data_IF_311927536226
#
_entry.id   IF_311927536226
#
_cell.length_a   1.000
_cell.length_b   1.000
_cell.length_c   1.000
_cell.angle_alpha   90.00
_cell.angle_beta   90.00
_cell.angle_gamma   90.00
#
_symmetry.space_group_name_H-M   'P 1'
#
loop_
_entity.id
_entity.type
_entity.pdbx_description
1 polymer ?
#
# COMPACT_ATOMS: atom_id res chain seq x y z
N UNK A 1 -20.47 23.39 27.45
CA UNK A 1 -20.62 22.17 26.73
C UNK A 1 -19.99 22.33 25.10
N UNK A 2 -18.86 22.68 24.88
CA UNK A 2 -18.37 23.15 23.54
C UNK A 2 -18.86 22.45 22.51
N UNK A 3 -19.87 22.74 21.61
CA UNK A 3 -20.46 22.39 20.34
C UNK A 3 -19.05 22.24 19.32
N UNK A 4 -18.53 21.41 19.19
CA UNK A 4 -18.23 20.64 18.03
C UNK A 4 -18.70 20.78 16.73
N UNK A 5 -18.63 22.35 15.67
CA UNK A 5 -18.98 22.73 14.80
C UNK A 5 -18.31 22.02 13.68
N UNK A 6 -17.97 20.98 13.24
CA UNK A 6 -17.56 20.35 12.40
C UNK A 6 -18.24 20.79 11.14
N UNK A 7 -16.79 22.23 10.47
CA UNK A 7 -17.10 22.72 9.42
C UNK A 7 -17.22 21.76 8.10
N UNK A 8 -18.86 21.43 8.01
CA UNK A 8 -19.17 20.41 6.41
C UNK A 8 -19.13 21.28 5.18
N UNK A 9 -18.40 22.05 5.57
CA UNK A 9 -18.38 23.21 4.09
C UNK A 9 -17.04 23.00 3.80
N UNK A 10 -16.39 21.95 4.16
CA UNK A 10 -14.77 21.61 3.79
C UNK A 10 -15.09 20.21 3.07
N UNK A 11 -16.18 19.57 2.76
CA UNK A 11 -16.11 18.51 2.29
C UNK A 11 -16.50 18.43 0.59
N UNK A 12 -16.51 19.93 -0.24
CA UNK A 12 -16.93 19.94 -1.59
C UNK A 12 -15.15 19.68 -1.66
N UNK A 13 -15.03 18.53 -2.78
CA UNK A 13 -13.94 18.94 -3.60
C UNK A 13 -13.84 19.64 -4.64
N UNK A 14 -12.72 20.49 -4.92
CA UNK A 14 -12.42 20.99 -6.34
C UNK A 14 -12.66 20.19 -7.46
N UNK A 15 -13.32 21.29 -8.27
CA UNK A 15 -13.44 20.05 -9.71
C UNK A 15 -12.32 19.93 -10.19
N UNK A 16 -11.02 20.45 -10.20
CA UNK A 16 -9.88 19.89 -10.56
C UNK A 16 -9.71 18.89 -9.86
N UNK A 17 -9.66 18.50 -8.60
CA UNK A 17 -9.37 17.46 -7.44
C UNK A 17 -10.58 16.22 -8.19
N UNK A 18 -11.72 16.63 -8.15
CA UNK A 18 -12.99 15.57 -8.66
C UNK A 18 -12.38 15.42 -10.18
N UNK A 19 -11.92 15.99 -10.86
CA UNK A 19 -11.36 15.56 -12.51
C UNK A 19 -10.32 14.62 -11.92
N UNK A 20 -9.30 14.65 -11.20
CA UNK A 20 -8.13 13.85 -10.77
C UNK A 20 -9.01 12.37 -10.13
N UNK A 21 -9.66 12.86 -9.28
CA UNK A 21 -9.54 11.42 -8.73
C UNK A 21 -10.41 10.81 -9.81
N UNK A 22 -11.61 11.15 -10.83
CA UNK A 22 -12.11 10.53 -11.96
C UNK A 22 -11.03 9.69 -12.97
N UNK A 23 -9.92 10.22 -13.30
CA UNK A 23 -9.11 9.92 -13.56
C UNK A 23 -8.16 8.73 -13.14
N UNK A 24 -7.76 9.21 -11.33
CA UNK A 24 -7.49 7.58 -10.84
C UNK A 24 -8.10 6.44 -11.02
N UNK A 25 -9.19 6.48 -10.49
CA UNK A 25 -10.52 6.02 -10.56
C UNK A 25 -10.89 4.77 -12.15
N UNK A 26 -10.63 5.71 -12.68
CA UNK A 26 -10.42 4.61 -14.35
C UNK A 26 -9.31 4.27 -14.81
N UNK A 27 -8.02 4.76 -13.85
CA UNK A 27 -7.10 4.22 -14.16
C UNK A 27 -7.09 2.67 -13.25
N UNK A 28 -7.57 2.94 -12.07
CA UNK A 28 -7.35 1.47 -10.98
C UNK A 28 -8.58 0.26 -11.39
N UNK A 29 -9.54 1.03 -12.52
CA UNK A 29 -10.07 0.35 -12.75
C UNK A 29 -10.21 -1.16 -13.83
N UNK A 30 -9.10 -0.18 -14.84
CA UNK A 30 -8.25 -0.65 -15.87
C UNK A 30 -6.99 -1.57 -15.49
N UNK A 31 -6.39 -0.89 -14.18
CA UNK A 31 -5.38 -2.10 -13.78
C UNK A 31 -5.56 -3.41 -13.51
N UNK A 32 -4.90 -4.25 -13.87
CA UNK A 32 -4.62 -5.62 -13.19
C UNK A 32 -3.72 -5.17 -12.24
N UNK A 33 -3.80 -6.02 -11.11
CA UNK A 33 -2.84 -5.88 -9.97
C UNK A 33 -1.43 -6.14 -9.90
N UNK A 34 -1.36 -6.78 -11.69
CA UNK A 34 0.02 -6.80 -12.08
C UNK A 34 1.18 -5.92 -12.77
N UNK A 35 -0.31 -5.09 -13.40
CA UNK A 35 -0.23 -3.93 -15.22
C UNK A 35 1.01 -2.71 -14.13
N UNK A 36 2.13 -2.99 -14.33
CA UNK A 36 3.23 -1.90 -14.07
C UNK A 36 3.01 -0.25 -14.43
N UNK A 37 2.65 -0.44 -15.94
CA UNK A 37 2.25 0.89 -16.16
C UNK A 37 0.96 1.65 -15.98
N UNK A 38 0.01 1.31 -15.79
CA UNK A 38 -1.19 1.63 -15.43
C UNK A 38 -0.85 1.95 -14.07
N UNK A 39 -0.22 1.02 -13.06
CA UNK A 39 0.36 1.80 -11.83
C UNK A 39 1.18 3.21 -11.85
N UNK A 40 2.19 2.96 -12.36
CA UNK A 40 3.05 3.91 -13.07
C UNK A 40 2.04 5.13 -13.19
N UNK A 41 1.10 4.83 -14.12
CA UNK A 41 0.09 6.47 -14.76
C UNK A 41 -0.60 6.67 -13.12
N UNK A 42 -1.23 5.82 -12.65
CA UNK A 42 -1.72 6.18 -11.22
C UNK A 42 -0.40 7.09 -10.42
N UNK A 43 0.23 6.74 -10.14
CA UNK A 43 1.54 7.53 -9.78
C UNK A 43 1.76 9.23 -10.19
N UNK A 44 1.78 9.17 -11.84
CA UNK A 44 1.95 10.49 -12.39
C UNK A 44 0.94 11.30 -11.97
N UNK A 45 -0.20 10.91 -12.12
CA UNK A 45 -1.47 11.87 -11.45
C UNK A 45 -1.69 12.11 -10.34
N UNK A 46 -1.12 11.02 -9.14
CA UNK A 46 -1.29 11.29 -7.80
C UNK A 46 -0.13 12.27 -7.38
N UNK A 47 1.04 12.43 -8.23
CA UNK A 47 2.24 13.15 -8.08
C UNK A 47 2.00 14.44 -8.56
N UNK A 48 1.15 14.34 -9.48
CA UNK A 48 1.00 16.12 -10.08
C UNK A 48 -0.16 16.76 -8.96
N UNK A 49 -1.07 16.10 -8.03
CA UNK A 49 -1.92 16.49 -7.45
C UNK A 49 -0.97 16.63 -5.94
N UNK A 50 0.30 15.95 -5.74
CA UNK A 50 1.39 15.92 -4.75
C UNK A 50 2.10 17.66 -4.59
N UNK A 51 2.14 17.91 -5.97
CA UNK A 51 3.50 18.96 -6.38
C UNK A 51 2.68 20.40 -6.37
N UNK A 52 0.88 20.57 -6.41
CA UNK A 52 0.33 21.37 -6.33
C UNK A 52 -0.61 21.66 -5.18
N UNK A 53 -0.03 22.33 -4.11
CA UNK A 53 -0.78 22.40 -2.96
C UNK A 53 -2.33 23.32 -3.00
N UNK A 54 -1.46 24.09 -3.55
CA UNK A 54 -1.90 25.44 -3.47
C UNK A 54 -3.81 25.20 -4.35
N UNK A 55 -3.57 24.46 -5.64
CA UNK A 55 -4.24 24.00 -6.08
C UNK A 55 -5.38 22.85 -5.24
N UNK A 56 -5.36 22.36 -5.19
CA UNK A 56 -5.81 20.56 -5.00
C UNK A 56 -5.52 20.70 -3.17
N UNK A 57 -5.24 21.79 -2.60
CA UNK A 57 -4.71 21.49 -1.43
C UNK A 57 -4.10 20.20 -0.70
N UNK A 58 -3.86 20.52 0.65
CA UNK A 58 -2.59 19.93 1.66
C UNK A 58 -3.35 18.62 2.01
N UNK A 59 -4.79 17.97 1.79
CA UNK A 59 -5.49 16.85 1.98
C UNK A 59 -5.50 16.51 0.67
N UNK A 60 -5.54 16.70 -0.06
CA UNK A 60 -5.58 16.44 -1.81
C UNK A 60 -5.66 14.77 -2.30
N UNK A 61 -4.64 14.30 -1.66
CA UNK A 61 -4.66 13.08 -2.06
C UNK A 61 -5.11 12.20 -0.79
N UNK A 62 -5.55 12.58 0.48
CA UNK A 62 -6.26 12.16 1.33
C UNK A 62 -7.80 11.73 1.11
N UNK A 63 -7.99 12.84 0.18
CA UNK A 63 -9.79 13.05 -0.22
C UNK A 63 -9.75 12.39 -1.55
N UNK A 64 -9.36 12.12 -2.44
CA UNK A 64 -9.21 11.45 -3.64
C UNK A 64 -9.04 9.74 -2.95
N UNK A 65 -8.33 9.32 -1.98
CA UNK A 65 -8.37 8.19 -1.56
C UNK A 65 -9.54 7.83 -0.57
N UNK A 66 -9.89 8.61 -0.18
CA UNK A 66 -11.50 8.34 0.84
C UNK A 66 -13.12 7.87 -0.46
N UNK A 67 -12.21 8.34 -1.67
CA UNK A 67 -13.17 7.84 -3.05
C UNK A 67 -13.01 7.32 -3.88
N UNK A 68 -11.62 6.51 -3.94
CA UNK A 68 -11.33 5.05 -4.72
C UNK A 68 -11.29 3.74 -4.00
N UNK A 69 -11.07 3.02 -4.46
CA UNK A 69 -10.54 1.80 -3.26
C UNK A 69 -9.30 1.43 -3.52
N UNK A 70 -8.75 2.24 -2.33
CA UNK A 70 -7.29 2.41 -2.46
C UNK A 70 -6.73 3.24 -1.52
N UNK A 71 -5.57 3.04 -0.59
CA UNK A 71 -5.50 4.02 0.73
C UNK A 71 -4.77 4.79 -0.04
N UNK A 72 -4.67 5.39 1.40
CA UNK A 72 -3.63 6.87 0.77
C UNK A 72 -2.40 6.41 0.86
N UNK A 73 -1.71 5.77 1.62
CA UNK A 73 -0.24 5.66 1.83
C UNK A 73 0.16 4.50 0.48
N UNK A 74 -1.07 3.58 -0.14
CA UNK A 74 -0.63 3.03 -1.76
C UNK A 74 -0.38 4.22 -2.61
N UNK A 75 -1.37 4.97 -2.74
CA UNK A 75 -1.36 6.67 -3.74
C UNK A 75 -0.09 7.05 -3.30
N UNK A 76 0.65 7.34 -1.93
CA UNK A 76 2.18 7.74 -1.84
C UNK A 76 3.15 6.99 -2.77
N UNK A 77 2.77 5.77 -2.61
CA UNK A 77 3.87 4.73 -2.81
C UNK A 77 4.00 4.82 -4.10
N UNK A 78 2.81 5.38 -5.10
CA UNK A 78 2.84 5.39 -6.10
C UNK A 78 3.23 6.08 -7.11
N UNK A 79 3.25 7.26 -6.38
CA UNK A 79 3.57 8.44 -6.38
C UNK A 79 5.02 8.97 -6.73
N UNK A 80 5.74 8.18 -5.56
CA UNK A 80 7.21 7.98 -5.16
C UNK A 80 7.71 7.82 -6.40
N UNK A 81 7.79 6.33 -6.92
CA UNK A 81 7.63 5.82 -8.52
C UNK A 81 7.86 6.82 -9.04
N UNK A 82 6.90 7.49 -9.22
CA UNK A 82 6.59 8.82 -10.82
C UNK A 82 7.58 9.41 -10.52
N UNK A 83 7.89 10.28 -9.01
CA UNK A 83 8.85 10.79 -8.95
C UNK A 83 10.19 10.66 -8.87
N UNK A 84 10.48 9.37 -9.21
CA UNK A 84 11.79 8.79 -8.94
C UNK A 84 12.47 8.54 -10.76
N UNK A 85 11.71 7.98 -11.49
CA UNK A 85 11.78 7.94 -12.89
C UNK A 85 10.63 8.70 -13.51
N UNK A 86 11.06 9.13 -14.75
CA UNK A 86 10.19 9.93 -15.96
C UNK A 86 10.16 8.91 -16.74
N UNK A 87 8.82 8.69 -17.97
CA UNK A 87 8.47 7.63 -18.38
C UNK A 87 9.56 6.89 -19.09
N UNK A 88 10.53 7.34 -19.94
CA UNK A 88 11.34 7.15 -21.11
C UNK A 88 12.49 5.70 -19.67
N UNK A 89 13.09 6.82 -18.70
CA UNK A 89 13.74 5.87 -17.90
C UNK A 89 12.57 4.50 -16.81
N UNK A 90 11.40 4.64 -16.56
CA UNK A 90 10.63 3.92 -16.23
C UNK A 90 10.36 2.57 -17.27
N UNK A 91 9.96 3.34 -18.53
CA UNK A 91 9.79 2.18 -19.68
C UNK A 91 11.30 1.15 -20.02
N UNK A 92 12.55 1.92 -20.03
CA UNK A 92 13.39 1.10 -19.75
C UNK A 92 13.64 0.36 -19.01
N UNK A 93 13.18 0.72 -17.73
CA UNK A 93 13.58 -0.22 -16.41
C UNK A 93 12.28 -1.43 -16.24
N UNK A 94 11.16 -0.92 -16.82
CA UNK A 94 10.44 -2.36 -16.99
C UNK A 94 10.68 -3.41 -17.91
N UNK A 95 11.41 -3.33 -18.93
CA UNK A 95 11.32 -3.47 -20.30
C UNK A 95 12.94 -4.79 -19.61
N UNK A 96 13.96 -4.46 -18.93
CA UNK A 96 15.12 -5.34 -18.29
C UNK A 96 14.46 -6.57 -17.66
N UNK A 97 14.86 -7.46 -18.00
CA UNK A 97 14.67 -9.03 -17.76
C UNK A 97 15.80 -9.78 -16.54
N UNK A 98 15.18 -10.00 -15.82
CA UNK A 98 16.40 -10.88 -15.13
C UNK A 98 16.63 -11.94 -15.94
N UNK A 99 17.77 -13.06 -15.17
CA UNK A 99 18.50 -14.16 -15.73
C UNK A 99 17.45 -15.08 -15.73
N UNK A 100 16.31 -14.89 -15.72
CA UNK A 100 14.75 -16.11 -15.70
C UNK A 100 13.84 -15.28 -16.59
N UNK A 101 14.04 -14.57 -17.10
CA UNK A 101 13.65 -13.78 -18.10
C UNK A 101 12.09 -12.62 -17.66
N UNK A 102 12.55 -12.30 -16.19
CA UNK A 102 11.16 -11.93 -16.16
C UNK A 102 11.57 -10.22 -15.69
N UNK A 103 10.60 -9.69 -15.67
CA UNK A 103 10.48 -7.83 -14.96
C UNK A 103 10.60 -8.00 -14.38
N UNK A 104 10.77 -6.41 -13.32
CA UNK A 104 10.33 -6.02 -11.93
C UNK A 104 9.16 -5.93 -12.27
N UNK A 105 8.15 -6.55 -11.11
CA UNK A 105 6.80 -6.11 -10.67
C UNK A 105 6.89 -4.69 -10.06
N UNK A 106 5.70 -4.24 -10.21
CA UNK A 106 5.56 -2.81 -9.82
C UNK A 106 5.87 -2.68 -8.13
N UNK A 107 5.99 -3.46 -7.61
CA UNK A 107 6.26 -3.63 -6.27
C UNK A 107 7.91 -3.99 -5.58
N UNK A 108 8.91 -4.21 -6.71
CA UNK A 108 9.72 -3.87 -6.87
C UNK A 108 10.00 -3.23 -6.60
N UNK A 109 9.92 -2.05 -7.88
CA UNK A 109 9.93 -0.80 -8.23
C UNK A 109 9.43 0.54 -6.66
N UNK A 110 8.19 0.05 -6.13
CA UNK A 110 8.11 1.05 -4.64
C UNK A 110 9.56 0.79 -3.74
N UNK A 111 9.85 -0.63 -3.57
CA UNK A 111 11.02 -0.92 -2.81
C UNK A 111 12.47 -0.35 -2.87
N UNK A 112 12.75 -0.18 -4.42
CA UNK A 112 13.82 0.69 -5.12
C UNK A 112 13.44 2.51 -5.16
N UNK A 113 12.22 2.78 -5.39
CA UNK A 113 11.70 4.08 -4.80
C UNK A 113 11.97 4.67 -3.72
N UNK A 114 12.25 3.79 -2.81
CA UNK A 114 12.42 3.63 -1.47
C UNK A 114 13.90 4.39 -0.93
N UNK A 115 15.11 3.95 -2.07
CA UNK A 115 16.08 4.78 -1.24
C UNK A 115 16.29 5.73 -2.30
N UNK A 116 17.17 6.99 -1.77
CA UNK A 116 17.18 8.35 -1.98
C UNK A 116 18.66 8.40 -2.56
N UNK A 117 19.34 7.37 -2.48
CA UNK A 117 20.39 7.73 -3.59
C UNK A 117 20.44 7.20 -5.03
N UNK A 118 20.51 7.78 -5.78
CA UNK A 118 20.32 7.07 -7.30
C UNK A 118 21.46 6.54 -8.09
N UNK A 119 22.69 6.46 -7.09
CA UNK A 119 23.81 5.40 -7.33
C UNK A 119 23.26 4.47 -7.07
N UNK A 120 23.34 4.11 -5.45
CA UNK A 120 23.04 3.45 -4.74
C UNK A 120 21.99 2.21 -5.46
N UNK A 121 20.65 2.92 -5.62
CA UNK A 121 19.49 2.46 -6.26
C UNK A 121 19.90 1.93 -7.56
N UNK A 122 20.74 2.23 -8.43
CA UNK A 122 21.21 1.92 -9.77
C UNK A 122 22.29 0.23 -9.06
N UNK A 123 23.14 0.31 -8.69
CA UNK A 123 23.66 -0.80 -8.18
C UNK A 123 22.44 -1.80 -7.77
N UNK A 124 21.73 -1.35 -6.80
CA UNK A 124 20.61 -2.30 -6.65
C UNK A 124 20.20 -2.80 -7.39
N UNK A 125 19.18 -2.34 -8.78
CA UNK A 125 18.50 -2.67 -10.05
C UNK A 125 19.32 -3.53 -10.13
N UNK A 126 20.72 -3.92 -10.46
CA UNK A 126 21.53 -3.99 -11.74
C UNK A 126 22.07 -5.79 -10.74
N UNK A 127 22.14 -5.80 -9.28
CA UNK A 127 22.41 -6.72 -8.62
C UNK A 127 20.61 -7.51 -8.37
N UNK A 128 20.12 -7.07 -8.01
CA UNK A 128 18.43 -7.40 -8.15
C UNK A 128 18.11 -8.27 -9.88
N UNK A 129 18.85 -7.70 -10.74
CA UNK A 129 18.41 -8.76 -12.19
C UNK A 129 19.33 -9.79 -12.19
N UNK A 130 20.56 -9.63 -11.87
CA UNK A 130 21.61 -10.44 -12.02
C UNK A 130 21.21 -11.84 -11.01
N UNK A 131 20.52 -11.33 -10.02
CA UNK A 131 20.39 -12.29 -8.92
C UNK A 131 18.86 -13.01 -8.48
N UNK A 132 18.58 -12.38 -9.62
CA UNK A 132 16.54 -12.70 -10.05
C UNK A 132 16.62 -12.43 -8.33
N UNK A 133 16.28 -11.31 -7.44
CA UNK A 133 15.68 -11.36 -6.26
C UNK A 133 14.20 -11.38 -6.12
N UNK A 134 13.52 -11.57 -5.17
CA UNK A 134 12.32 -11.43 -4.74
C UNK A 134 11.73 -10.15 -3.99
N UNK A 135 11.20 -9.33 -4.07
CA UNK A 135 10.24 -8.15 -3.51
C UNK A 135 11.06 -8.26 -2.35
N UNK A 136 10.71 -9.22 -1.96
CA UNK A 136 11.47 -9.09 -0.37
C UNK A 136 12.55 -9.35 -0.20
N UNK A 137 13.58 -10.10 -0.51
CA UNK A 137 14.93 -10.29 -0.64
C UNK A 137 15.31 -8.25 -1.19
N UNK A 138 14.98 -8.09 -2.19
CA UNK A 138 15.15 -6.58 -2.40
C UNK A 138 14.93 -5.51 -1.30
N UNK A 139 13.37 -6.02 -1.15
CA UNK A 139 13.14 -5.37 0.16
C UNK A 139 13.95 -4.75 1.50
N UNK A 140 14.73 -6.17 1.50
CA UNK A 140 15.57 -6.23 2.81
C UNK A 140 16.80 -5.55 2.33
N UNK A 141 17.24 -5.59 1.08
CA UNK A 141 18.66 -4.86 1.12
C UNK A 141 18.29 -3.57 0.81
N UNK A 142 17.47 -3.06 0.42
CA UNK A 142 17.06 -1.45 0.61
C UNK A 142 16.97 -1.05 2.21
N UNK A 143 16.51 -1.68 2.87
CA UNK A 143 16.41 -1.24 4.52
C UNK A 143 18.07 -1.21 5.01
N UNK A 144 18.72 -2.43 4.63
CA UNK A 144 19.67 -2.67 5.22
C UNK A 144 20.76 -1.25 4.55
N UNK A 145 20.54 -0.94 3.73
CA UNK A 145 20.86 0.21 3.20
C UNK A 145 20.57 1.35 3.88
N UNK A 146 19.41 1.48 4.22
CA UNK A 146 18.99 2.45 5.01
C UNK A 146 19.57 3.01 6.44
N UNK A 147 19.87 1.30 7.02
CA UNK A 147 20.00 1.40 8.26
C UNK A 147 21.41 2.10 8.55
N UNK A 148 22.53 2.19 7.88
CA UNK A 148 23.63 2.69 7.83
C UNK A 148 23.67 4.30 7.76
N UNK A 149 22.72 4.66 7.19
CA UNK A 149 22.76 6.57 6.96
C UNK A 149 21.94 6.92 8.23
N UNK A 150 21.64 6.87 9.07
CA UNK A 150 21.39 6.85 10.72
C UNK A 150 19.25 7.34 10.80
N UNK A 151 19.12 7.34 12.27
CA UNK A 151 17.63 7.82 12.39
C UNK A 151 16.57 7.15 12.57
N UNK A 152 16.28 6.60 13.63
CA UNK A 152 15.19 5.40 13.93
C UNK A 152 13.58 6.19 13.95
N UNK A 153 13.34 7.03 13.53
CA UNK A 153 12.16 7.71 13.28
C UNK A 153 11.52 7.39 12.16
N UNK A 154 12.05 6.86 10.90
CA UNK A 154 11.02 6.32 9.82
C UNK A 154 10.61 5.02 9.67
N UNK A 155 11.53 4.52 10.57
CA UNK A 155 10.88 2.73 10.56
C UNK A 155 9.59 2.61 10.74
N UNK A 156 8.68 3.38 11.52
CA UNK A 156 7.41 3.05 11.84
C UNK A 156 6.31 3.24 10.90
N UNK A 157 6.36 3.88 9.83
CA UNK A 157 5.47 3.77 8.89
C UNK A 157 5.71 2.41 7.51
N UNK A 158 6.76 2.38 7.81
CA UNK A 158 7.12 1.46 6.54
C UNK A 158 6.72 -0.45 7.69
N UNK A 159 6.97 -0.38 8.61
CA UNK A 159 6.51 -1.86 9.41
C UNK A 159 5.12 -1.77 9.56
N UNK A 160 4.09 -0.41 9.57
CA UNK A 160 3.01 -0.27 9.85
C UNK A 160 2.39 -0.62 8.22
N UNK A 161 3.02 -0.05 7.51
CA UNK A 161 2.60 -0.74 6.05
C UNK A 161 2.64 -1.81 5.67
N UNK A 162 3.60 -2.84 5.93
CA UNK A 162 3.87 -4.33 6.02
C UNK A 162 2.72 -4.91 6.58
N UNK A 163 2.45 -4.44 7.80
CA UNK A 163 1.24 -5.05 8.84
C UNK A 163 0.24 -4.67 8.38
N UNK A 164 -0.10 -3.79 7.70
CA UNK A 164 -1.53 -3.05 7.22
C UNK A 164 -2.01 -4.10 6.11
N UNK A 165 -0.95 -4.23 4.87
CA UNK A 165 -0.91 -4.89 3.58
C UNK A 165 -1.14 -6.69 3.79
N UNK A 166 -0.32 -6.93 4.95
CA UNK A 166 -0.61 -8.44 5.29
C UNK A 166 -1.83 -8.91 5.91
N UNK A 167 -2.51 -7.66 6.43
CA UNK A 167 -3.65 -7.43 7.27
C UNK A 167 -4.98 -7.96 6.40
N UNK A 168 -4.44 -6.65 5.95
CA UNK A 168 -6.08 -6.18 4.49
C UNK A 168 -6.44 -7.72 3.87
N UNK A 169 -5.11 -8.14 3.54
CA UNK A 169 -5.40 -9.46 2.97
C UNK A 169 -5.88 -10.30 2.84
N UNK A 170 -5.52 -10.74 4.39
CA UNK A 170 -6.14 -11.85 5.22
C UNK A 170 -7.75 -11.57 5.26
N UNK A 171 -8.16 -9.92 5.56
CA UNK A 171 -9.36 -9.77 5.88
C UNK A 171 -10.47 -9.54 4.93
N UNK A 172 -9.78 -9.30 3.34
CA UNK A 172 -10.61 -9.37 2.17
C UNK A 172 -10.64 -10.95 1.62
N UNK A 173 -9.37 -11.93 2.34
CA UNK A 173 -9.99 -13.43 1.53
C UNK A 173 -11.29 -13.89 2.82
N UNK A 174 -11.29 -13.53 4.04
CA UNK A 174 -11.98 -13.90 4.98
C UNK A 174 -13.35 -13.35 4.94
N UNK A 175 -13.60 -12.08 4.29
CA UNK A 175 -14.65 -11.31 3.55
C UNK A 175 -15.18 -12.45 2.02
N UNK A 176 -14.52 -12.68 1.48
CA UNK A 176 -15.09 -13.47 0.25
C UNK A 176 -15.59 -14.75 0.80
N UNK A 177 -14.74 -15.34 1.66
CA UNK A 177 -15.46 -16.96 2.11
C UNK A 177 -16.69 -16.81 2.50
N UNK A 178 -16.96 -15.16 3.63
CA UNK A 178 -17.99 -15.46 4.18
C UNK A 178 -19.25 -15.02 3.14
N UNK A 179 -18.87 -14.08 1.72
CA UNK A 179 -19.79 -13.73 0.91
C UNK A 179 -20.25 -15.04 0.23
N UNK A 180 -19.73 -16.02 0.09
CA UNK A 180 -19.28 -17.24 -0.49
C UNK A 180 -20.33 -18.18 0.31
N UNK A 181 -20.34 -18.32 1.86
CA UNK A 181 -20.93 -19.11 2.31
C UNK A 181 -23.01 -17.99 2.31
N UNK A 182 -22.91 -17.11 2.61
CA UNK A 182 -24.18 -16.00 2.41
C UNK A 182 -24.85 -16.62 1.11
N UNK A 183 -24.11 -16.82 -0.24
CA UNK A 183 -24.50 -16.77 -1.83
C UNK A 183 -25.54 -18.71 -1.13
N UNK A 184 -24.47 -19.65 -0.59
CA UNK A 184 -24.88 -20.68 -0.65
C UNK A 184 -26.51 -20.72 0.52
N UNK A 185 -25.97 -20.19 1.49
CA UNK A 185 -27.04 -20.03 2.32
C UNK A 185 -28.65 -19.65 1.51
N UNK A 186 -28.78 -18.63 0.82
CA UNK A 186 -29.76 -17.68 0.25
C UNK A 186 -30.11 -18.75 -1.23
N UNK A 187 -29.60 -20.04 -0.98
CA UNK A 187 -29.57 -20.32 -2.29
C UNK A 187 -30.62 -21.96 -1.81
N UNK A 188 -30.49 -21.90 -0.68
CA UNK A 188 -31.51 -22.89 0.31
C UNK A 188 -31.16 -24.41 -0.40
N UNK A 189 -29.94 -24.36 -0.59
CA UNK A 189 -29.49 -25.71 -0.93
C UNK A 189 -28.91 -25.89 0.93
N UNK A 190 -29.06 -26.90 1.37
CA UNK A 190 -28.24 -27.37 2.92
C UNK A 190 -26.95 -27.02 2.40
N UNK A 191 -26.07 -26.48 3.85
CA UNK A 191 -25.03 -26.10 3.99
C UNK A 191 -24.20 -27.46 3.63
N UNK A 192 -22.82 -27.99 2.69
CA UNK A 192 -22.61 -29.07 2.49
C UNK A 192 -22.21 -29.81 3.40
N UNK A 193 -22.12 -30.73 3.66
CA UNK A 193 -22.19 -31.83 5.19
C UNK A 193 -20.86 -31.88 5.40
N UNK A 194 -19.61 -31.18 4.76
CA UNK A 194 -18.55 -30.94 5.43
C UNK A 194 -18.16 -30.16 6.33
N UNK A 195 -18.19 -30.48 6.71
CA UNK A 195 -18.00 -30.21 8.88
C UNK A 195 -16.75 -29.51 8.60
N UNK A 196 -15.88 -29.72 8.38
CA UNK A 196 -14.25 -29.66 8.04
C UNK A 196 -14.28 -28.17 7.02
N UNK A 197 -14.78 -27.97 6.32
CA UNK A 197 -14.75 -26.61 5.61
C UNK A 197 -15.29 -25.18 6.22
N UNK A 198 -16.52 -25.47 7.11
CA UNK A 198 -17.24 -24.69 8.26
C UNK A 198 -16.45 -24.63 9.43
N UNK A 199 -15.41 -25.79 9.69
CA UNK A 199 -14.47 -25.87 11.15
C UNK A 199 -13.16 -25.46 10.89
N UNK A 200 -12.89 -25.15 9.46
CA UNK A 200 -11.65 -24.66 9.24
C UNK A 200 -12.28 -23.01 8.75
N UNK A 201 -12.84 -22.40 8.34
CA UNK A 201 -13.25 -21.30 8.38
C UNK A 201 -13.57 -20.23 9.95
N UNK A 202 -14.49 -21.32 10.53
CA UNK A 202 -14.32 -20.69 12.11
C UNK A 202 -12.58 -20.61 12.73
N UNK A 203 -11.89 -21.41 12.18
CA UNK A 203 -10.70 -21.59 12.98
C UNK A 203 -9.47 -20.42 12.63
N UNK A 204 -9.95 -19.86 11.12
CA UNK A 204 -9.12 -19.21 10.23
C UNK A 204 -9.68 -17.73 10.89
N UNK A 205 -11.15 -17.39 11.38
CA UNK A 205 -11.90 -16.13 11.69
C UNK A 205 -11.27 -16.20 12.88
N UNK A 206 -10.85 -17.14 14.10
CA UNK A 206 -10.68 -17.28 15.55
C UNK A 206 -9.10 -16.58 15.14
N UNK A 207 -8.16 -17.28 14.40
CA UNK A 207 -6.73 -16.86 14.37
C UNK A 207 -6.54 -15.35 13.59
N UNK A 208 -8.04 -15.02 12.57
CA UNK A 208 -7.66 -13.59 12.24
C UNK A 208 -7.93 -12.32 13.37
N UNK A 209 -9.36 -12.70 14.16
CA UNK A 209 -9.55 -12.20 15.76
C UNK A 209 -8.66 -12.07 16.48
N UNK A 210 -7.47 -13.47 16.88
CA UNK A 210 -6.11 -13.41 17.85
C UNK A 210 -5.32 -12.41 17.22
N UNK A 211 -4.97 -12.53 15.74
CA UNK A 211 -4.09 -11.59 15.53
C UNK A 211 -4.49 -9.81 15.62
N UNK A 212 -5.38 -9.68 15.60
CA UNK A 212 -5.93 -8.22 15.91
C UNK A 212 -5.99 -7.86 16.93
N UNK A 213 -6.01 -8.55 17.82
CA UNK A 213 -6.21 -8.49 19.60
C UNK A 213 -4.66 -7.90 19.71
N UNK A 214 -4.04 -9.04 19.17
CA UNK A 214 -2.30 -8.87 19.32
C UNK A 214 -1.80 -7.74 18.95
N UNK A 215 -2.30 -7.37 17.51
CA UNK A 215 -2.16 -5.74 16.92
C UNK A 215 -2.87 -4.62 17.81
N UNK A 216 -4.06 -4.94 18.31
CA UNK A 216 -4.57 -3.32 19.31
C UNK A 216 -3.06 -3.69 20.32
N UNK A 217 -3.11 -4.64 21.19
CA UNK A 217 -2.14 -4.50 22.39
C UNK A 217 -1.08 -4.07 22.12
N UNK A 218 -0.52 -4.42 21.12
CA UNK A 218 1.07 -3.82 20.63
C UNK A 218 0.83 -2.14 20.20
N UNK A 219 -0.85 -1.53 19.58
CA UNK A 219 -0.47 -0.55 19.36
C UNK A 219 -0.60 0.36 20.93
N UNK A 220 -1.45 0.05 21.57
CA UNK A 220 -1.78 0.32 23.14
C UNK A 220 -0.51 0.76 23.65
N UNK A 221 0.44 -0.27 23.92
CA UNK A 221 1.97 -0.28 24.32
C UNK A 221 2.69 0.51 23.80
N UNK A 222 2.48 0.91 22.44
CA UNK A 222 3.22 2.24 21.97
C UNK A 222 3.02 3.11 21.93
N UNK A 223 1.36 3.47 21.99
CA UNK A 223 1.23 4.73 22.71
C UNK A 223 1.08 4.92 23.80
N UNK A 224 1.11 3.85 24.75
CA UNK A 224 0.96 4.05 26.29
C UNK A 224 2.66 4.47 26.98
N UNK A 225 3.58 3.87 25.89
CA UNK A 225 4.92 4.22 26.55
C UNK A 225 5.66 5.57 26.67
N UNK A 226 5.84 6.00 27.65
CA UNK A 226 6.44 7.73 27.90
C UNK A 226 7.60 7.70 27.13
N UNK A 227 7.59 8.89 26.22
CA UNK A 227 9.03 9.63 25.67
C UNK A 227 10.18 9.96 26.49
N UNK A 228 10.06 9.55 27.72
CA UNK A 228 11.18 9.93 28.13
C UNK A 228 12.47 9.58 28.51
N UNK A 229 12.54 8.50 27.67
CA UNK A 229 14.03 7.76 27.22
C UNK A 229 14.92 8.42 26.16
N UNK A 230 14.23 9.34 25.44
CA UNK A 230 15.47 9.65 24.65
C UNK A 230 16.29 10.95 24.58
N UNK A 231 16.35 11.67 26.03
CA UNK A 231 17.29 12.54 26.22
C UNK A 231 18.36 12.44 26.67
N UNK A 232 18.52 11.30 27.57
CA UNK A 232 20.50 10.95 27.89
C UNK A 232 20.96 9.82 27.07
#
# INVERSE_FOLDING_TARGET
MATNKTNDSDNVLPADLIAKRDEIALLLTKARLDDAETNYRVGVAVYAVMRDPERYGKRGVAKIAAAVPCTAALLYSYAKVAATWDEESFGALINRKDSKGQSFSFSHLIALAGVSDAQKRELLIDEALAKAWSVRDLARKCRGARARRGSTALAFGDILGAITSSTTAAVERAVRDLEALAKVAASGRPPPENTESVQLLMENCRAAKARFSELEELATRLLSTPLQEAAE
#
